data_IF_938628750107
#
_entry.id   IF_938628750107
#
_cell.length_a   1.000
_cell.length_b   1.000
_cell.length_c   1.000
_cell.angle_alpha   90.00
_cell.angle_beta   90.00
_cell.angle_gamma   90.00
#
_symmetry.space_group_name_H-M   'P 1'
#
loop_
_entity.id
_entity.type
_entity.pdbx_description
1 polymer ?
#
# COMPACT_ATOMS: atom_id res chain seq x y z
N UNK A 1 10.12 27.83 -13.65
CA UNK A 1 9.89 26.38 -13.51
C UNK A 1 10.64 25.96 -12.84
N UNK A 2 10.10 25.20 -11.49
CA UNK A 2 10.81 24.00 -10.46
C UNK A 2 11.05 23.00 -11.09
N UNK A 3 12.88 22.77 -11.43
CA UNK A 3 12.73 21.23 -12.22
C UNK A 3 12.46 20.35 -11.91
N UNK A 4 12.81 19.39 -12.19
CA UNK A 4 11.41 18.07 -11.59
C UNK A 4 12.86 17.40 -10.97
N UNK A 5 11.85 16.51 -9.67
CA UNK A 5 12.53 15.69 -9.14
C UNK A 5 12.91 14.55 -9.38
N UNK A 6 14.08 14.26 -10.38
CA UNK A 6 14.03 12.80 -10.88
C UNK A 6 14.48 11.82 -9.56
N UNK A 7 14.20 10.92 -9.38
CA UNK A 7 14.10 9.90 -7.82
C UNK A 7 15.25 9.20 -9.07
N UNK A 8 15.39 8.38 -9.65
CA UNK A 8 16.60 7.71 -10.03
C UNK A 8 17.46 8.36 -10.78
N UNK A 9 18.73 7.84 -11.43
CA UNK A 9 19.87 8.26 -12.07
C UNK A 9 20.38 7.36 -13.07
N UNK A 10 19.72 6.07 -13.22
CA UNK A 10 19.45 4.94 -13.61
C UNK A 10 18.20 4.89 -14.46
N UNK A 11 17.97 5.13 -15.44
CA UNK A 11 16.50 5.36 -16.01
C UNK A 11 16.81 3.87 -17.14
N UNK A 12 17.44 3.10 -17.22
CA UNK A 12 17.26 1.70 -18.22
C UNK A 12 16.48 1.16 -17.58
N UNK A 13 15.44 0.30 -18.31
CA UNK A 13 14.73 -0.38 -18.10
C UNK A 13 13.54 -0.45 -17.73
N UNK A 14 12.41 -1.38 -16.78
CA UNK A 14 12.04 -0.80 -15.99
C UNK A 14 11.41 -0.53 -14.42
N UNK A 15 11.03 0.97 -14.09
CA UNK A 15 11.13 1.20 -13.01
C UNK A 15 9.66 1.88 -12.47
N UNK A 16 8.89 0.49 -11.67
CA UNK A 16 7.83 0.27 -11.51
C UNK A 16 7.72 0.70 -9.81
N UNK A 17 6.40 0.90 -9.54
CA UNK A 17 6.02 0.80 -7.91
C UNK A 17 6.75 1.63 -7.49
N UNK A 18 7.04 3.16 -7.19
CA UNK A 18 7.80 4.02 -6.51
C UNK A 18 6.88 4.16 -5.13
N UNK A 19 7.65 4.23 -3.73
CA UNK A 19 7.25 5.09 -2.69
C UNK A 19 7.78 5.63 -2.08
N UNK A 20 7.39 6.42 -1.69
CA UNK A 20 7.94 7.57 -0.69
C UNK A 20 7.48 8.05 0.72
N UNK A 21 8.76 7.93 1.88
CA UNK A 21 8.52 8.13 3.18
C UNK A 21 8.97 10.15 3.49
N UNK A 22 8.00 10.24 3.98
CA UNK A 22 8.76 12.21 4.39
C UNK A 22 9.66 11.93 5.73
N UNK A 23 10.62 12.53 6.12
CA UNK A 23 11.56 12.20 6.53
C UNK A 23 11.62 13.54 8.12
N UNK A 24 12.01 12.70 9.72
CA UNK A 24 11.33 14.01 10.21
C UNK A 24 12.48 14.90 10.57
N UNK A 25 13.60 14.66 9.87
CA UNK A 25 14.46 15.90 9.78
C UNK A 25 14.27 16.71 8.89
N UNK A 26 13.21 16.60 7.92
CA UNK A 26 12.88 17.17 6.54
C UNK A 26 13.87 16.64 4.78
N UNK A 27 13.01 16.44 4.31
CA UNK A 27 13.20 15.70 3.21
C UNK A 27 12.70 14.25 2.74
N UNK A 28 13.03 13.43 2.23
CA UNK A 28 12.10 12.32 2.43
C UNK A 28 12.83 11.14 1.42
N UNK A 29 12.76 10.00 1.46
CA UNK A 29 13.10 8.72 0.68
C UNK A 29 12.30 8.72 -0.02
N UNK A 30 13.06 7.65 -1.47
CA UNK A 30 11.90 7.55 -2.32
C UNK A 30 12.69 5.62 -2.81
N UNK A 31 11.95 4.90 -2.74
CA UNK A 31 12.40 3.57 -3.08
C UNK A 31 11.02 3.20 -4.16
N UNK A 32 12.08 2.34 -5.31
CA UNK A 32 11.26 1.65 -6.53
C UNK A 32 11.91 0.52 -6.68
N UNK A 33 11.07 -0.24 -7.58
CA UNK A 33 11.65 -1.83 -8.16
C UNK A 33 12.30 -1.37 -9.35
N UNK A 34 13.65 -1.50 -9.47
CA UNK A 34 14.48 -1.73 -10.68
C UNK A 34 14.63 -3.14 -11.29
N UNK A 35 13.74 -2.82 -12.61
CA UNK A 35 13.56 -4.48 -13.60
C UNK A 35 14.84 -4.14 -13.98
N UNK A 36 15.99 -4.39 -13.99
CA UNK A 36 17.16 -4.65 -15.11
C UNK A 36 17.75 -6.12 -14.89
N UNK A 37 18.09 -6.67 -16.47
CA UNK A 37 18.68 -7.57 -16.52
C UNK A 37 20.66 -7.13 -16.40
N UNK A 38 21.02 -6.56 -15.20
CA UNK A 38 22.15 -5.95 -15.73
C UNK A 38 23.44 -7.29 -14.95
N UNK A 39 24.41 -7.31 -16.14
CA UNK A 39 25.27 -7.38 -16.83
C UNK A 39 26.52 -8.39 -15.44
N UNK A 40 25.59 -8.86 -14.59
CA UNK A 40 26.19 -10.27 -13.51
C UNK A 40 25.28 -11.21 -13.07
N UNK A 41 23.84 -10.64 -12.94
CA UNK A 41 22.44 -11.58 -12.52
C UNK A 41 22.04 -12.06 -13.59
N UNK A 42 21.44 -13.09 -13.60
CA UNK A 42 20.45 -13.47 -14.81
C UNK A 42 19.08 -13.02 -14.16
N UNK A 43 18.60 -11.15 -14.87
CA UNK A 43 17.22 -10.98 -14.98
C UNK A 43 16.09 -10.90 -13.88
N UNK A 44 16.80 -10.75 -12.52
CA UNK A 44 16.18 -10.48 -11.40
C UNK A 44 15.78 -9.03 -11.17
N UNK A 45 14.44 -8.25 -10.80
CA UNK A 45 14.18 -7.38 -10.22
C UNK A 45 14.90 -7.23 -8.82
N UNK A 46 15.30 -6.36 -8.25
CA UNK A 46 15.67 -5.62 -6.99
C UNK A 46 15.12 -4.31 -7.07
N UNK A 47 15.38 -4.58 -5.53
CA UNK A 47 14.93 -2.83 -4.68
C UNK A 47 15.97 -2.06 -4.52
N UNK A 48 15.17 -1.09 -4.98
CA UNK A 48 16.59 0.01 -4.70
C UNK A 48 15.83 1.45 -3.85
N UNK A 49 16.69 2.61 -3.52
CA UNK A 49 16.33 3.65 -2.81
C UNK A 49 17.55 4.38 -2.43
N UNK A 50 16.92 5.94 -2.53
CA UNK A 50 17.68 7.48 -2.78
C UNK A 50 16.96 8.04 -1.51
N UNK A 51 17.96 8.95 -0.94
CA UNK A 51 17.27 9.66 0.43
C UNK A 51 17.30 11.10 -0.51
N UNK A 52 16.60 12.03 -0.33
CA UNK A 52 16.25 13.83 -0.81
C UNK A 52 16.17 14.25 0.05
N UNK A 53 16.30 15.69 0.38
CA UNK A 53 16.14 16.69 0.97
C UNK A 53 15.15 17.69 0.64
N UNK A 54 15.11 19.04 1.56
CA UNK A 54 13.44 19.13 1.61
C UNK A 54 13.32 20.06 -0.18
N UNK A 55 14.49 19.92 -0.76
CA UNK A 55 13.93 20.92 -1.89
C UNK A 55 14.36 19.63 -3.23
N UNK A 56 14.21 18.77 -2.76
CA UNK A 56 14.22 17.38 -3.73
C UNK A 56 16.18 17.93 -4.21
N UNK A 57 16.92 17.77 -3.71
CA UNK A 57 18.39 17.44 -3.84
C UNK A 57 18.77 16.24 -3.70
N UNK A 58 19.26 14.95 -4.30
CA UNK A 58 19.56 13.81 -3.65
C UNK A 58 20.94 14.22 -2.28
N UNK A 59 20.63 13.81 -1.36
CA UNK A 59 21.77 13.17 -0.44
C UNK A 59 22.26 12.16 -0.27
N UNK A 60 22.11 10.78 -1.02
CA UNK A 60 22.57 9.70 -1.10
C UNK A 60 22.63 9.14 -2.75
N UNK A 61 23.62 8.82 -3.40
CA UNK A 61 23.66 7.68 -4.06
C UNK A 61 22.60 6.97 -4.14
N UNK A 62 22.15 5.92 -5.10
CA UNK A 62 21.20 4.98 -5.06
C UNK A 62 22.01 3.64 -4.65
N UNK A 63 21.01 3.32 -3.44
CA UNK A 63 21.69 1.52 -2.42
C UNK A 63 20.84 1.29 -2.89
N UNK A 64 21.02 -0.21 -3.18
CA UNK A 64 20.74 -1.52 -3.36
C UNK A 64 19.47 -1.68 -1.75
N UNK A 65 18.27 -2.03 -1.49
CA UNK A 65 17.68 -2.22 -0.43
C UNK A 65 17.75 -3.79 0.11
N UNK A 66 17.95 -4.54 -0.46
CA UNK A 66 18.08 -6.28 0.22
C UNK A 66 19.32 -6.56 0.05
N UNK A 67 19.66 -7.28 0.99
CA UNK A 67 21.52 -7.76 1.28
C UNK A 67 21.54 -8.75 0.40
N UNK A 68 20.57 -9.71 -0.46
CA UNK A 68 20.19 -10.99 -1.14
C UNK A 68 20.48 -10.37 -2.62
N UNK A 69 21.52 -11.07 -3.59
CA UNK A 69 21.02 -10.77 -5.10
C UNK A 69 20.81 -11.35 -5.74
N UNK A 70 19.85 -12.68 -5.43
CA UNK A 70 19.56 -14.30 -6.23
C UNK A 70 18.31 -13.99 -6.07
N UNK A 71 16.97 -13.55 -6.02
CA UNK A 71 16.14 -13.59 -5.20
C UNK A 71 15.82 -12.20 -6.32
N UNK A 72 13.91 -12.28 -6.85
CA UNK A 72 13.48 -11.56 -7.09
C UNK A 72 12.57 -10.91 -5.82
N UNK A 73 12.67 -9.20 -5.82
CA UNK A 73 12.64 -8.62 -5.14
C UNK A 73 11.98 -7.27 -5.43
N UNK A 74 10.21 -7.04 -4.88
CA UNK A 74 9.48 -5.86 -5.82
C UNK A 74 8.09 -5.06 -4.71
N UNK A 75 7.49 -4.85 -5.18
CA UNK A 75 6.91 -4.07 -4.26
C UNK A 75 6.90 -3.16 -2.50
N UNK A 76 7.97 -3.16 -3.01
CA UNK A 76 8.57 -2.03 -1.49
C UNK A 76 7.59 -0.80 -1.33
N UNK A 77 7.99 -1.22 0.29
CA UNK A 77 7.21 0.24 1.05
C UNK A 77 8.04 0.93 1.72
N UNK A 78 7.88 1.90 1.85
CA UNK A 78 8.89 2.26 3.41
C UNK A 78 7.82 3.60 3.76
N UNK A 79 8.52 3.62 5.62
CA UNK A 79 7.77 4.90 6.79
C UNK A 79 9.12 5.42 6.86
N UNK A 80 8.92 6.44 7.12
CA UNK A 80 10.04 7.22 8.45
C UNK A 80 9.60 7.28 9.78
N UNK A 81 10.65 7.56 10.04
CA UNK A 81 10.70 7.35 11.54
C UNK A 81 11.31 8.63 12.47
N UNK A 82 10.27 8.53 14.00
CA UNK A 82 10.37 9.86 14.34
C UNK A 82 12.04 10.17 14.99
N UNK A 83 13.39 8.91 14.67
CA UNK A 83 14.62 9.28 14.74
C UNK A 83 15.61 9.91 13.52
N UNK A 84 14.51 10.41 12.58
CA UNK A 84 15.24 10.77 11.34
C UNK A 84 15.27 9.72 9.96
N UNK A 85 15.28 8.51 10.79
CA UNK A 85 15.48 6.89 9.60
C UNK A 85 14.73 6.62 9.57
N UNK A 86 14.46 5.25 8.33
CA UNK A 86 13.24 4.83 8.04
C UNK A 86 13.47 3.52 7.94
N UNK A 87 11.94 2.76 7.79
CA UNK A 87 11.71 1.18 7.26
C UNK A 87 11.49 1.03 5.97
N UNK A 88 12.47 0.19 5.31
CA UNK A 88 12.37 -0.65 3.67
C UNK A 88 11.20 -2.04 4.49
N UNK A 89 10.09 -2.06 3.80
CA UNK A 89 9.84 -3.72 3.27
C UNK A 89 9.40 -3.76 2.12
N UNK A 90 9.60 -4.91 1.61
CA UNK A 90 9.17 -5.26 0.47
C UNK A 90 8.97 -7.07 0.31
N UNK A 91 8.46 -7.36 -0.98
CA UNK A 91 8.60 -9.19 -1.47
C UNK A 91 9.43 -9.45 -1.53
N UNK A 92 9.91 -11.19 -1.31
CA UNK A 92 11.13 -11.24 -1.58
C UNK A 92 10.47 -13.07 -1.99
N UNK A 93 10.95 -13.45 -3.54
CA UNK A 93 10.93 -14.70 -3.37
C UNK A 93 11.89 -15.66 -3.08
N UNK A 94 11.84 -16.26 -2.19
CA UNK A 94 12.53 -17.74 -1.40
C UNK A 94 13.37 -18.34 -2.40
N UNK A 95 14.51 -18.79 -2.24
CA UNK A 95 15.35 -19.99 -3.16
C UNK A 95 14.12 -21.17 -3.07
N UNK A 96 13.55 -21.27 -4.12
CA UNK A 96 12.79 -22.40 -4.81
C UNK A 96 13.72 -23.64 -3.70
N UNK A 97 13.37 -24.54 -2.76
CA UNK A 97 13.86 -25.35 -2.43
C UNK A 97 13.22 -26.70 -2.72
N UNK A 98 12.43 -26.85 -4.05
CA UNK A 98 11.77 -27.64 -4.68
C UNK A 98 12.00 -27.99 -6.02
N UNK A 99 12.56 -27.46 -6.40
CA UNK A 99 13.00 -27.26 -8.01
C UNK A 99 11.82 -26.74 -9.09
N UNK A 100 10.54 -26.43 -7.91
CA UNK A 100 9.13 -25.73 -9.20
C UNK A 100 9.04 -24.94 -8.75
N UNK A 101 9.30 -23.81 -9.34
CA UNK A 101 9.17 -22.33 -9.97
C UNK A 101 7.87 -22.05 -8.93
N UNK A 102 8.28 -21.76 -7.63
CA UNK A 102 7.20 -21.33 -6.52
C UNK A 102 7.12 -20.27 -6.31
N UNK A 103 6.31 -19.05 -7.30
CA UNK A 103 6.60 -17.64 -7.18
C UNK A 103 5.78 -17.41 -6.11
N UNK A 104 6.01 -18.15 -5.24
CA UNK A 104 5.69 -17.63 -3.76
C UNK A 104 6.89 -17.08 -2.90
N UNK A 105 6.15 -15.46 -2.20
CA UNK A 105 7.30 -14.08 -1.96
C UNK A 105 6.75 -14.16 -0.27
N UNK A 106 8.04 -14.59 0.47
CA UNK A 106 7.76 -13.88 1.76
C UNK A 106 8.17 -12.70 1.76
N UNK A 107 8.07 -11.97 3.09
CA UNK A 107 7.86 -10.57 3.09
C UNK A 107 9.31 -10.12 4.34
N UNK A 108 10.16 -9.03 3.76
CA UNK A 108 11.00 -9.15 4.46
C UNK A 108 10.94 -7.62 4.91
N UNK A 109 11.78 -6.87 6.05
CA UNK A 109 12.26 -5.60 6.11
C UNK A 109 14.02 -5.46 6.50
N UNK A 110 13.88 -4.03 6.23
CA UNK A 110 15.28 -3.40 6.96
C UNK A 110 15.28 -2.08 7.51
N UNK A 111 15.46 -1.74 8.42
CA UNK A 111 15.46 -0.22 8.99
C UNK A 111 17.10 0.53 8.53
N UNK A 112 16.70 1.41 8.56
CA UNK A 112 18.22 2.54 8.18
C UNK A 112 17.84 3.48 8.53
N UNK A 113 18.99 4.36 8.72
CA UNK A 113 19.42 5.69 9.22
C UNK A 113 18.92 6.76 8.50
N UNK A 114 19.09 7.89 8.64
CA UNK A 114 18.85 8.92 7.84
C UNK A 114 19.35 9.60 6.83
N UNK A 115 20.68 8.60 6.09
CA UNK A 115 21.66 9.21 5.81
C UNK A 115 21.48 7.34 4.61
N UNK A 116 20.77 6.73 4.86
CA UNK A 116 20.63 5.45 3.91
C UNK A 116 21.89 4.54 4.93
N UNK A 117 22.17 4.72 5.58
CA UNK A 117 22.93 3.19 6.19
C UNK A 117 22.24 2.39 7.13
N UNK A 118 22.28 1.22 6.64
CA UNK A 118 21.24 -0.31 7.50
C UNK A 118 21.62 0.30 8.81
N UNK A 119 20.86 -0.63 9.55
CA UNK A 119 20.68 -0.44 10.89
C UNK A 119 20.49 -1.87 11.18
N UNK A 120 21.55 -2.17 11.78
CA UNK A 120 20.89 -4.14 11.83
C UNK A 120 21.05 -4.90 10.49
N UNK A 121 20.30 -6.35 11.23
CA UNK A 121 20.28 -7.23 10.00
C UNK A 121 18.88 -7.06 8.96
N UNK A 122 18.91 -7.64 8.17
CA UNK A 122 17.38 -7.77 7.20
C UNK A 122 16.58 -8.99 8.03
N UNK A 123 15.41 -8.43 8.57
CA UNK A 123 14.86 -9.70 9.18
C UNK A 123 13.40 -9.89 7.60
N UNK A 124 13.63 -11.53 8.13
CA UNK A 124 12.03 -12.00 7.73
C UNK A 124 10.88 -11.67 8.77
N UNK A 125 9.83 -11.27 8.20
CA UNK A 125 8.91 -10.85 8.61
C UNK A 125 7.85 -12.37 8.96
N UNK A 126 8.04 -13.02 7.85
CA UNK A 126 6.55 -13.82 7.96
C UNK A 126 7.57 -14.90 8.36
N UNK A 127 7.10 -16.36 9.00
CA UNK A 127 7.84 -17.02 9.63
C UNK A 127 7.75 -18.48 8.33
N UNK A 128 6.50 -18.28 7.69
CA UNK A 128 5.97 -19.59 7.17
C UNK A 128 6.30 -19.57 5.52
N UNK A 129 7.14 -20.70 4.86
CA UNK A 129 7.82 -20.78 3.76
C UNK A 129 6.64 -20.97 2.98
N UNK A 130 5.71 -21.84 3.03
CA UNK A 130 5.21 -22.38 2.26
C UNK A 130 3.58 -21.96 1.78
N UNK A 131 3.59 -20.83 2.45
CA UNK A 131 2.66 -19.65 1.40
C UNK A 131 3.24 -18.18 0.72
N UNK A 132 2.25 -18.37 -0.02
CA UNK A 132 2.44 -17.40 -1.11
C UNK A 132 1.74 -15.93 0.50
N UNK A 133 3.07 -14.87 0.19
CA UNK A 133 2.65 -13.71 0.83
C UNK A 133 3.12 -12.34 0.52
N UNK A 134 2.07 -11.82 0.74
CA UNK A 134 1.98 -10.19 -0.15
C UNK A 134 2.33 -9.11 0.66
N UNK A 135 2.62 -8.19 0.45
CA UNK A 135 2.79 -6.51 1.16
C UNK A 135 1.62 -5.69 1.11
N UNK A 136 0.78 -5.81 2.03
CA UNK A 136 -0.51 -5.01 2.01
C UNK A 136 0.11 -3.77 1.95
N UNK A 137 0.24 -3.50 3.17
CA UNK A 137 0.51 -2.43 3.82
C UNK A 137 1.76 -1.61 4.66
N UNK A 138 2.39 -0.75 4.95
CA UNK A 138 3.81 0.01 5.88
C UNK A 138 3.24 1.51 6.37
N UNK A 139 2.52 1.17 7.56
CA UNK A 139 2.32 2.67 7.39
C UNK A 139 2.95 3.38 9.41
N UNK A 140 3.09 4.29 9.66
CA UNK A 140 4.48 5.17 10.53
C UNK A 140 2.93 4.79 12.01
N UNK A 141 2.78 4.13 13.00
CA UNK A 141 1.99 5.02 14.13
C UNK A 141 2.85 6.31 14.60
N UNK A 142 1.60 6.65 15.55
CA UNK A 142 1.67 7.78 16.57
C UNK A 142 2.40 7.81 17.60
N UNK A 143 2.99 6.74 17.86
CA UNK A 143 3.70 6.20 19.04
C UNK A 143 5.02 6.56 18.58
N UNK A 144 5.25 6.54 17.04
CA UNK A 144 6.71 6.18 16.63
C UNK A 144 6.57 4.86 16.21
N UNK A 145 6.27 3.76 16.27
CA UNK A 145 6.37 2.65 15.69
C UNK A 145 5.91 2.49 14.37
N UNK A 146 5.22 1.36 14.16
CA UNK A 146 4.64 1.14 12.85
C UNK A 146 4.03 0.06 12.53
N UNK A 147 3.44 -0.46 11.67
CA UNK A 147 2.40 -1.21 11.31
C UNK A 147 2.46 -1.95 10.04
N UNK A 148 2.63 -3.48 10.24
CA UNK A 148 2.54 -3.97 8.39
C UNK A 148 1.51 -4.64 8.43
N UNK A 149 1.47 -4.51 7.31
CA UNK A 149 -0.55 -5.71 6.74
C UNK A 149 0.14 -6.23 5.86
N UNK A 150 0.05 -7.65 5.62
CA UNK A 150 -0.12 -8.88 5.04
C UNK A 150 -0.98 -9.86 4.24
N UNK A 151 -0.77 -10.12 3.22
CA UNK A 151 -2.00 -11.37 2.73
C UNK A 151 -1.26 -12.58 3.12
N UNK A 152 -1.56 -13.59 3.22
CA UNK A 152 -0.94 -14.79 2.96
C UNK A 152 -2.04 -16.10 2.15
N UNK A 153 -1.55 -16.85 1.26
CA UNK A 153 -2.89 -17.58 0.73
C UNK A 153 -1.56 -19.06 -0.23
N UNK A 154 -2.33 -20.02 0.41
CA UNK A 154 -1.83 -21.68 -0.07
C UNK A 154 -1.84 -21.93 -1.34
N UNK A 155 -3.44 -21.20 -1.98
CA UNK A 155 -3.94 -21.52 -3.39
C UNK A 155 -3.55 -20.17 -4.12
N UNK A 156 -3.36 -19.07 -3.71
CA UNK A 156 -3.55 -17.99 -4.38
C UNK A 156 -5.15 -17.34 -4.47
N UNK A 157 -6.23 -18.01 -3.78
CA UNK A 157 -8.01 -17.86 -4.02
C UNK A 157 -8.00 -17.42 -2.96
N UNK A 158 -7.84 -17.78 -1.57
CA UNK A 158 -8.40 -17.24 -0.52
C UNK A 158 -6.93 -16.95 0.31
N UNK A 159 -7.00 -15.91 0.76
CA UNK A 159 -6.10 -14.87 1.40
C UNK A 159 -6.35 -14.36 2.93
N UNK A 160 -5.28 -15.17 3.92
CA UNK A 160 -5.56 -14.36 5.11
C UNK A 160 -5.03 -13.22 5.20
N UNK A 161 -5.44 -12.86 6.27
CA UNK A 161 -4.70 -11.31 6.06
C UNK A 161 -4.25 -10.86 7.75
N UNK A 162 -3.12 -10.53 7.55
CA UNK A 162 -2.72 -10.43 9.08
C UNK A 162 -1.82 -9.15 8.96
N UNK A 163 -1.79 -8.46 10.56
CA UNK A 163 -1.15 -7.60 11.14
C UNK A 163 0.24 -7.85 11.76
N UNK A 164 1.22 -7.19 12.06
CA UNK A 164 2.18 -7.26 12.75
C UNK A 164 2.70 -5.59 13.00
N UNK A 165 2.54 -5.53 14.46
CA UNK A 165 3.26 -4.00 15.09
C UNK A 165 4.76 -4.06 15.66
N UNK A 166 5.13 -2.91 15.19
CA UNK A 166 6.79 -2.76 15.59
C UNK A 166 7.12 -1.64 16.11
N UNK A 167 7.36 -1.49 17.13
CA UNK A 167 7.95 0.01 17.89
C UNK A 167 9.57 0.28 16.72
N UNK A 168 9.43 1.61 17.05
CA UNK A 168 10.57 2.56 16.77
C UNK A 168 11.63 2.22 15.87
N UNK A 169 12.50 0.80 17.11
CA UNK A 169 14.08 0.41 16.38
C UNK A 169 13.52 -1.03 15.86
N UNK A 170 12.42 -1.34 14.87
CA UNK A 170 12.01 -2.21 14.39
C UNK A 170 11.97 -3.95 15.20
N UNK A 171 11.70 -3.81 16.18
CA UNK A 171 11.33 -4.67 17.28
C UNK A 171 9.94 -5.09 17.40
N UNK A 172 9.09 -6.46 16.95
CA UNK A 172 8.15 -6.80 16.90
C UNK A 172 7.62 -6.50 18.34
N UNK A 173 6.62 -5.83 18.22
CA UNK A 173 4.94 -5.36 19.69
C UNK A 173 4.15 -6.60 19.39
N UNK A 174 3.84 -7.29 20.36
CA UNK A 174 3.03 -8.48 20.29
C UNK A 174 3.16 -9.69 19.54
N UNK A 175 2.29 -10.28 19.23
CA UNK A 175 2.38 -11.79 18.17
C UNK A 175 1.36 -10.63 16.82
N UNK A 176 1.65 -11.67 15.87
CA UNK A 176 0.74 -11.00 14.18
C UNK A 176 -0.66 -11.77 14.76
N UNK A 177 -1.85 -10.99 14.26
CA UNK A 177 -2.91 -10.76 14.24
C UNK A 177 -3.74 -11.21 12.69
N UNK A 178 -5.10 -12.18 12.63
CA UNK A 178 -5.24 -12.03 12.15
C UNK A 178 -6.60 -10.73 11.96
N UNK A 179 -6.99 -9.83 10.49
CA UNK A 179 -7.80 -8.93 10.52
C UNK A 179 -9.33 -9.48 9.81
N UNK A 180 -8.73 -10.30 8.63
CA UNK A 180 -10.01 -10.54 7.67
C UNK A 180 -10.82 -11.31 8.62
N UNK A 181 -12.00 -11.42 7.92
CA UNK A 181 -13.23 -12.25 8.71
C UNK A 181 -13.24 -13.81 7.64
N UNK A 182 -12.99 -14.61 7.72
CA UNK A 182 -13.12 -16.11 7.22
C UNK A 182 -14.24 -16.03 6.48
N UNK A 183 -14.96 -15.57 6.11
CA UNK A 183 -16.23 -15.29 4.68
C UNK A 183 -15.48 -15.14 3.84
N UNK A 184 -14.62 -16.42 3.09
CA UNK A 184 -14.41 -16.43 1.77
C UNK A 184 -14.06 -15.46 0.79
N UNK A 185 -12.60 -14.61 1.94
CA UNK A 185 -12.19 -13.34 0.30
C UNK A 185 -12.39 -12.72 -0.83
N UNK A 186 -13.47 -14.10 -1.38
CA UNK A 186 -13.90 -13.97 -2.65
C UNK A 186 -12.88 -14.19 -4.25
N UNK A 187 -12.23 -14.15 -3.71
CA UNK A 187 -10.72 -13.94 -4.35
C UNK A 187 -10.57 -15.18 -5.60
N UNK A 188 -11.38 -16.46 -5.26
CA UNK A 188 -11.56 -17.32 -6.41
C UNK A 188 -11.23 -16.73 -7.42
N UNK A 189 -12.21 -15.90 -7.63
CA UNK A 189 -12.84 -15.80 -8.84
C UNK A 189 -11.85 -14.07 -9.51
N UNK A 190 -10.93 -13.39 -8.83
CA UNK A 190 -10.29 -12.59 -8.88
C UNK A 190 -8.87 -12.81 -9.58
N UNK A 191 -8.80 -13.73 -10.36
CA UNK A 191 -7.61 -14.48 -11.15
C UNK A 191 -6.35 -14.45 -10.34
N UNK A 192 -6.78 -14.76 -9.14
CA UNK A 192 -5.51 -15.84 -7.85
C UNK A 192 -3.88 -14.91 -7.72
N UNK A 193 -4.15 -13.26 -8.43
CA UNK A 193 -3.03 -12.61 -8.07
C UNK A 193 -3.32 -11.30 -7.35
N UNK A 194 -4.94 -11.19 -6.91
CA UNK A 194 -5.04 -9.68 -6.56
C UNK A 194 -5.66 -9.77 -4.55
N UNK A 195 -4.82 -8.94 -3.99
CA UNK A 195 -4.85 -8.81 -2.75
C UNK A 195 -5.93 -8.10 -2.59
N UNK A 196 -6.77 -8.13 -1.12
CA UNK A 196 -7.41 -6.77 -0.77
C UNK A 196 -7.51 -5.19 -0.94
N UNK A 197 -6.18 -4.89 -1.11
CA UNK A 197 -5.56 -3.76 -0.68
C UNK A 197 -6.14 -2.86 0.16
N UNK A 198 -5.32 -3.61 1.76
CA UNK A 198 -5.57 -3.09 2.82
C UNK A 198 -5.33 -1.22 2.78
N UNK A 199 -5.91 -0.56 3.19
CA UNK A 199 -5.17 0.91 3.76
C UNK A 199 -5.86 1.16 5.19
N UNK A 200 -4.84 1.59 5.97
CA UNK A 200 -4.98 1.93 7.50
C UNK A 200 -4.73 3.35 8.35
N UNK A 201 -6.03 3.84 8.99
CA UNK A 201 -5.87 4.97 9.21
C UNK A 201 -5.61 4.56 11.09
N UNK A 202 -3.96 5.21 11.15
CA UNK A 202 -3.84 4.83 12.52
C UNK A 202 -4.29 6.18 13.26
N UNK A 203 -5.01 5.63 14.92
CA UNK A 203 -5.11 6.37 15.41
C UNK A 203 -4.05 7.11 16.66
N UNK A 204 -4.66 8.43 17.40
CA UNK A 204 -3.62 8.91 18.17
C UNK A 204 -3.32 7.15 20.05
N UNK A 205 -4.60 6.79 19.99
CA UNK A 205 -5.13 5.75 21.12
C UNK A 205 -3.93 4.71 20.46
N UNK A 206 -3.39 4.31 19.63
CA UNK A 206 -2.92 3.10 18.63
C UNK A 206 -3.57 2.35 18.08
N UNK A 207 -5.07 2.48 18.43
CA UNK A 207 -5.81 1.85 17.07
C UNK A 207 -6.34 2.20 15.77
N UNK A 208 -6.93 1.35 15.12
CA UNK A 208 -7.07 1.86 13.78
C UNK A 208 -8.21 1.62 12.62
N UNK A 209 -8.47 2.32 12.14
CA UNK A 209 -9.35 1.85 11.04
C UNK A 209 -9.08 1.52 9.79
N UNK A 210 -9.42 -0.24 9.26
CA UNK A 210 -8.82 -0.33 7.66
C UNK A 210 -10.12 -0.33 6.83
N UNK A 211 -9.69 0.07 5.57
CA UNK A 211 -10.56 0.31 4.80
C UNK A 211 -9.85 -0.82 3.47
N UNK A 212 -10.79 -1.51 2.92
CA UNK A 212 -10.61 -2.50 1.93
C UNK A 212 -11.22 -3.10 1.52
N UNK A 213 -11.28 -4.02 0.01
CA UNK A 213 -12.38 -4.50 -0.56
C UNK A 213 -12.14 -5.96 -0.53
N UNK A 214 -13.46 -6.52 -0.63
CA UNK A 214 -13.67 -7.58 -0.76
C UNK A 214 -14.99 -8.28 -1.70
N UNK A 215 -14.66 -8.99 -2.22
CA UNK A 215 -16.13 -9.79 -3.25
C UNK A 215 -16.92 -10.99 -2.71
N UNK A 216 -18.00 -10.12 -1.80
CA UNK A 216 -18.58 -11.23 -1.32
C UNK A 216 -19.23 -12.56 -2.18
N UNK A 217 -19.63 -12.97 -1.80
CA UNK A 217 -20.28 -14.29 -3.06
C UNK A 217 -21.49 -14.23 -3.57
N UNK A 218 -22.47 -13.28 -2.38
CA UNK A 218 -23.26 -12.72 -2.57
C UNK A 218 -23.90 -11.37 -3.74
N UNK A 219 -22.53 -11.44 -4.46
CA UNK A 219 -22.34 -9.86 -5.26
C UNK A 219 -21.24 -10.43 -6.25
N UNK A 220 -21.87 -10.20 -7.42
CA UNK A 220 -20.76 -10.41 -8.85
C UNK A 220 -20.18 -9.18 -9.00
N UNK A 221 -19.24 -8.70 -7.78
CA UNK A 221 -18.51 -7.54 -7.60
C UNK A 221 -18.04 -7.46 -6.55
N UNK A 222 -16.59 -6.34 -6.51
CA UNK A 222 -15.96 -6.00 -5.26
C UNK A 222 -16.34 -4.72 -4.65
N UNK A 223 -16.27 -4.55 -3.60
CA UNK A 223 -17.09 -4.13 -2.48
C UNK A 223 -16.06 -3.22 -1.50
N UNK A 224 -16.01 -2.31 -1.60
CA UNK A 224 -15.62 -1.05 -0.41
C UNK A 224 -15.92 -1.65 1.44
N UNK A 225 -15.21 -2.07 1.92
CA UNK A 225 -15.38 -2.05 3.10
C UNK A 225 -14.69 -1.12 4.51
N UNK A 226 -15.03 -0.80 5.86
CA UNK A 226 -14.51 -0.62 6.58
C UNK A 226 -14.90 -1.27 8.51
N UNK A 227 -13.65 -1.39 8.57
CA UNK A 227 -13.41 -1.66 9.98
C UNK A 227 -12.45 -1.34 10.77
N UNK A 228 -13.38 -0.97 12.05
CA UNK A 228 -12.21 -0.69 13.80
C UNK A 228 -11.92 -2.12 13.84
N UNK A 229 -10.60 -1.77 14.49
CA UNK A 229 -9.50 -2.32 14.79
C UNK A 229 -9.24 -1.67 16.59
N UNK A 230 -9.04 -2.72 17.48
CA UNK A 230 -8.24 -1.95 18.79
C UNK A 230 -6.60 -2.16 18.70
N UNK A 231 -5.83 -1.42 19.40
CA UNK A 231 -4.27 -1.23 19.21
C UNK A 231 -3.69 -2.30 19.21
N UNK A 232 -4.07 -3.57 19.70
CA UNK A 232 -3.71 -4.86 19.46
C UNK A 232 -4.00 -5.46 17.83
N UNK A 233 -4.57 -4.84 17.04
CA UNK A 233 -5.48 -5.80 15.94
C UNK A 233 -6.77 -6.46 16.43
N UNK A 234 -7.50 -6.47 17.23
CA UNK A 234 -8.78 -7.17 17.39
C UNK A 234 -9.82 -5.83 16.51
N UNK A 235 -10.90 -6.78 15.88
CA UNK A 235 -11.97 -5.78 15.38
C UNK A 235 -12.51 -5.16 16.75
N UNK A 236 -13.29 -4.34 16.29
CA UNK A 236 -14.22 -3.22 17.05
C UNK A 236 -15.33 -3.19 16.45
N UNK A 237 -16.42 -3.86 17.15
CA UNK A 237 -17.45 -3.50 16.44
C UNK A 237 -17.51 -4.92 14.74
N UNK A 238 -19.40 -4.20 14.04
CA UNK A 238 -19.14 -4.85 12.66
C UNK A 238 -18.79 -3.78 11.91
N UNK A 239 -17.81 -4.54 10.32
CA UNK A 239 -17.86 -3.58 9.35
C UNK A 239 -19.03 -3.20 8.85
N UNK A 240 -18.18 -1.68 8.44
CA UNK A 240 -19.29 -0.92 7.65
C UNK A 240 -19.25 -1.12 6.15
N UNK A 241 -20.12 -1.37 5.19
CA UNK A 241 -20.02 -1.24 3.89
C UNK A 241 -20.06 -0.10 3.20
N UNK A 242 -19.17 0.55 2.54
CA UNK A 242 -18.82 1.83 2.12
C UNK A 242 -19.27 2.35 0.84
N UNK A 243 -19.24 1.20 -0.54
CA UNK A 243 -19.83 1.12 -1.62
C UNK A 243 -21.14 1.08 -1.94
N UNK A 244 -22.08 0.72 -0.64
CA UNK A 244 -23.65 0.93 -0.64
C UNK A 244 -24.25 1.37 -2.19
N UNK A 245 -23.52 0.40 -3.51
CA UNK A 245 -24.16 0.62 -4.62
C UNK A 245 -24.31 -0.43 -5.18
N UNK A 246 -25.99 -0.43 -5.74
CA UNK A 246 -26.61 -1.20 -6.27
C UNK A 246 -26.06 -1.39 -7.64
N UNK A 247 -25.89 -2.81 -7.79
CA UNK A 247 -25.02 -3.45 -9.24
C UNK A 247 -24.27 -4.22 -8.92
N UNK A 248 -23.54 -4.51 -9.91
CA UNK A 248 -22.53 -5.90 -10.32
C UNK A 248 -20.70 -4.96 -10.66
N UNK A 249 -21.14 -3.76 -10.35
CA UNK A 249 -20.28 -2.53 -10.03
C UNK A 249 -18.63 -2.58 -9.31
N UNK A 250 -17.96 -2.64 -10.24
CA UNK A 250 -16.35 -3.54 -9.55
C UNK A 250 -15.68 -2.04 -8.47
N UNK A 251 -15.92 -2.37 -7.35
CA UNK A 251 -15.20 -1.16 -6.65
C UNK A 251 -13.84 -1.40 -5.90
N UNK A 252 -13.02 -0.87 -6.07
CA UNK A 252 -11.54 -0.94 -5.80
C UNK A 252 -10.79 0.15 -5.73
N UNK A 253 -9.31 -0.51 -4.81
CA UNK A 253 -8.49 0.59 -4.75
C UNK A 253 -8.78 1.71 -3.27
N UNK A 254 -9.17 1.12 -2.15
CA UNK A 254 -9.82 2.33 -1.55
C UNK A 254 -8.48 3.27 -0.78
N UNK A 255 -9.15 4.28 -0.78
CA UNK A 255 -8.13 5.01 0.15
C UNK A 255 -8.98 5.76 1.14
N UNK A 256 -7.79 5.59 2.44
CA UNK A 256 -8.35 6.25 3.65
C UNK A 256 -8.35 7.38 4.37
N UNK A 257 -8.39 8.66 4.82
CA UNK A 257 -7.89 9.76 5.99
C UNK A 257 -8.54 10.06 7.02
N UNK A 258 -8.13 10.95 7.85
CA UNK A 258 -8.87 11.67 9.03
C UNK A 258 -9.60 12.83 8.68
N UNK A 259 -10.29 12.85 9.35
CA UNK A 259 -11.63 14.23 9.10
C UNK A 259 -11.39 15.00 11.00
N UNK A 260 -11.70 16.46 10.95
CA UNK A 260 -11.50 17.27 12.14
C UNK A 260 -12.39 16.34 13.25
N UNK A 261 -11.99 16.21 14.75
CA UNK A 261 -13.29 15.07 15.45
C UNK A 261 -12.85 13.90 15.10
N UNK A 262 -11.98 13.71 14.57
CA UNK A 262 -11.56 11.92 14.54
C UNK A 262 -12.49 10.92 13.66
N UNK A 263 -13.22 11.59 13.06
CA UNK A 263 -13.92 11.14 11.69
C UNK A 263 -13.02 10.88 10.55
N UNK A 264 -13.47 9.86 9.34
CA UNK A 264 -12.87 9.94 8.53
C UNK A 264 -12.86 9.83 7.00
N UNK A 265 -12.89 9.96 6.31
CA UNK A 265 -13.15 9.66 4.46
C UNK A 265 -12.62 8.77 3.62
N UNK A 266 -13.30 8.15 3.21
CA UNK A 266 -13.22 6.65 2.16
C UNK A 266 -13.05 7.06 0.73
N UNK A 267 -12.13 7.20 -0.12
CA UNK A 267 -12.52 7.47 -1.27
C UNK A 267 -12.15 5.88 -1.70
N UNK A 268 -12.57 5.66 -3.24
CA UNK A 268 -12.61 4.66 -4.34
C UNK A 268 -12.64 4.98 -5.53
N UNK A 269 -11.62 3.67 -6.64
CA UNK A 269 -12.24 3.16 -8.04
C UNK A 269 -13.12 2.72 -7.49
N UNK A 270 -14.73 2.97 -8.58
CA UNK A 270 -15.43 2.13 -9.22
C UNK A 270 -15.58 2.04 -10.58
N UNK A 271 -15.27 1.26 -10.93
CA UNK A 271 -15.54 0.67 -12.95
C UNK A 271 -17.09 0.16 -12.91
N UNK A 272 -17.23 0.59 -13.57
CA UNK A 272 -18.92 0.50 -14.33
C UNK A 272 -19.01 -1.12 -14.79
N UNK A 273 -20.25 -1.99 -14.72
CA UNK A 273 -20.49 -3.19 -15.25
C UNK A 273 -20.19 -3.11 -17.13
N UNK A 274 -20.98 -1.90 -17.23
CA UNK A 274 -21.75 -2.05 -18.74
C UNK A 274 -20.61 -1.93 -19.42
N UNK A 275 -19.17 -0.72 -18.72
CA UNK A 275 -18.16 -0.28 -19.67
C UNK A 275 -16.93 -0.51 -18.54
N UNK A 276 -16.28 -1.44 -18.94
CA UNK A 276 -15.04 -2.00 -17.85
C UNK A 276 -14.28 -0.73 -18.30
N UNK A 277 -14.04 0.18 -19.39
CA UNK A 277 -12.84 1.19 -19.56
C UNK A 277 -13.51 2.65 -18.62
N UNK A 278 -14.84 2.28 -18.11
CA UNK A 278 -15.76 3.66 -17.42
C UNK A 278 -14.92 3.27 -16.04
N UNK A 279 -14.25 3.94 -15.47
CA UNK A 279 -13.89 4.71 -14.10
C UNK A 279 -14.05 5.51 -13.70
N UNK A 280 -14.94 5.55 -12.57
CA UNK A 280 -14.97 6.71 -11.48
C UNK A 280 -14.51 6.78 -10.36
N UNK A 281 -14.49 8.23 -9.59
CA UNK A 281 -13.80 8.27 -8.11
C UNK A 281 -15.17 8.75 -7.22
N UNK A 282 -15.56 7.48 -6.62
CA UNK A 282 -16.32 7.73 -5.51
C UNK A 282 -15.78 8.20 -3.94
N UNK A 283 -16.59 8.53 -3.07
CA UNK A 283 -16.50 9.10 -1.85
C UNK A 283 -17.67 8.88 -0.76
N UNK A 284 -17.28 8.46 0.48
CA UNK A 284 -17.91 8.45 1.61
C UNK A 284 -17.32 9.19 2.74
N UNK A 285 -18.40 9.52 3.36
CA UNK A 285 -17.54 10.04 5.10
C UNK A 285 -18.44 9.84 6.19
N UNK A 286 -17.41 9.26 7.28
CA UNK A 286 -17.70 8.92 8.44
C UNK A 286 -17.55 9.31 9.43
N UNK A 287 -18.66 9.59 10.86
CA UNK A 287 -17.47 10.20 12.00
C UNK A 287 -16.92 8.74 12.60
N UNK A 288 -16.78 9.21 13.99
CA UNK A 288 -15.75 8.45 14.74
C UNK A 288 -16.00 7.40 15.21
N UNK A 289 -17.17 7.04 14.88
CA UNK A 289 -17.85 5.51 15.36
C UNK A 289 -17.56 4.53 14.02
N UNK A 290 -17.47 5.34 13.06
CA UNK A 290 -17.98 4.26 11.80
C UNK A 290 -19.32 4.61 11.28
N UNK A 291 -19.71 5.80 11.38
CA UNK A 291 -21.27 5.78 10.89
C UNK A 291 -21.62 6.39 10.14
N UNK A 292 -22.42 6.34 8.60
CA UNK A 292 -21.72 6.98 7.39
C UNK A 292 -23.02 8.54 7.55
N UNK A 293 -21.60 9.82 7.48
CA UNK A 293 -22.46 10.66 7.42
C UNK A 293 -22.80 11.44 6.31
N UNK A 294 -22.20 10.63 4.68
CA UNK A 294 -22.69 11.08 3.49
C UNK A 294 -23.89 9.61 2.56
N UNK A 295 -24.23 9.65 1.83
CA UNK A 295 -24.16 8.68 1.08
C UNK A 295 -23.31 8.28 0.33
N UNK A 296 -22.84 7.09 -0.39
CA UNK A 296 -21.61 7.45 -1.37
C UNK A 296 -21.91 8.94 -2.58
N UNK A 297 -20.99 9.12 -2.62
CA UNK A 297 -20.46 10.52 -3.89
C UNK A 297 -19.87 10.52 -4.76
N UNK A 298 -19.66 10.25 -6.17
CA UNK A 298 -18.97 10.63 -6.94
C UNK A 298 -18.41 11.91 -6.94
N UNK A 299 -16.87 12.09 -6.86
CA UNK A 299 -15.91 13.20 -7.01
C UNK A 299 -15.65 13.76 -8.30
N UNK A 300 -15.70 13.00 -9.42
CA UNK A 300 -15.13 13.48 -10.67
C UNK A 300 -16.73 13.44 -11.72
N UNK A 301 -16.06 13.88 -12.54
CA UNK A 301 -17.53 13.84 -13.99
C UNK A 301 -17.09 13.01 -14.91
N UNK A 302 -18.54 12.05 -14.87
CA UNK A 302 -18.36 11.03 -16.19
C UNK A 302 -17.69 11.66 -17.35
N UNK A 303 -16.84 11.11 -18.12
CA UNK A 303 -15.65 11.26 -18.38
C UNK A 303 -16.08 10.41 -20.01
N UNK A 304 -15.91 10.34 -21.14
CA UNK A 304 -15.55 9.16 -22.17
C UNK A 304 -14.33 8.22 -21.61
N UNK A 305 -13.32 8.73 -20.94
CA UNK A 305 -12.15 8.21 -20.86
C UNK A 305 -11.98 7.95 -18.94
N UNK A 306 -11.90 6.41 -18.73
CA UNK A 306 -11.42 5.89 -17.21
C UNK A 306 -10.44 7.19 -16.30
N UNK A 307 -11.38 7.21 -15.11
CA UNK A 307 -10.62 8.19 -14.22
C UNK A 307 -9.95 7.13 -12.93
N UNK A 308 -9.02 7.38 -12.01
CA UNK A 308 -8.41 6.84 -11.08
C UNK A 308 -8.34 7.38 -9.76
N UNK A 309 -8.45 6.56 -9.02
CA UNK A 309 -8.38 7.72 -7.80
C UNK A 309 -6.74 7.80 -8.05
N UNK A 310 -5.91 8.62 -7.34
CA UNK A 310 -5.08 9.06 -7.16
C UNK A 310 -5.23 9.08 -5.07
N UNK A 311 -5.37 9.85 -4.42
CA UNK A 311 -5.07 9.60 -3.07
C UNK A 311 -6.31 10.86 -2.22
N UNK A 312 -6.47 10.92 -1.32
CA UNK A 312 -7.49 11.43 -0.48
C UNK A 312 -6.44 11.82 0.90
N UNK A 313 -6.50 12.79 1.11
CA UNK A 313 -5.94 13.88 2.06
C UNK A 313 -6.44 14.82 2.69
N UNK A 314 -6.76 14.82 4.45
CA UNK A 314 -6.87 15.57 5.12
C UNK A 314 -6.48 17.01 4.88
N UNK A 315 -7.25 17.72 5.05
CA UNK A 315 -6.87 19.86 4.98
C UNK A 315 -6.91 20.39 6.34
N UNK A 316 -5.88 21.08 6.82
CA UNK A 316 -6.38 21.97 7.81
C UNK A 316 -7.41 22.95 8.14
N UNK A 317 -7.88 22.81 9.07
CA UNK A 317 -9.63 23.40 8.76
C UNK A 317 -10.71 22.42 8.62
N UNK A 318 -10.69 21.11 8.30
CA UNK A 318 -11.49 20.30 8.00
C UNK A 318 -12.39 19.38 6.82
N UNK A 319 -11.52 20.03 6.12
CA UNK A 319 -11.46 19.78 4.47
C UNK A 319 -10.63 18.46 4.06
N UNK A 320 -10.79 17.91 3.64
CA UNK A 320 -10.13 16.77 1.99
C UNK A 320 -9.87 17.51 1.15
N UNK A 321 -8.61 16.84 0.32
CA UNK A 321 -8.66 17.06 -1.49
C UNK A 321 -8.50 15.39 -1.42
N UNK A 322 -9.28 15.53 -2.78
CA UNK A 322 -8.90 13.83 -3.29
C UNK A 322 -8.20 14.43 -4.81
N UNK A 323 -7.54 13.22 -5.28
CA UNK A 323 -7.02 13.96 -6.51
C UNK A 323 -7.08 12.36 -7.54
N UNK A 324 -7.25 12.67 -8.82
CA UNK A 324 -7.57 11.62 -9.55
C UNK A 324 -6.82 11.53 -10.92
N UNK A 325 -6.84 10.56 -11.63
CA UNK A 325 -5.69 11.04 -12.85
C UNK A 325 -6.68 10.45 -13.97
N UNK A 326 -6.98 10.98 -15.01
CA UNK A 326 -7.57 10.59 -16.44
C UNK A 326 -6.56 10.45 -17.22
N UNK A 327 -6.91 9.24 -17.83
CA UNK A 327 -6.85 8.95 -19.46
C UNK A 327 -7.39 10.43 -20.44
N UNK A 328 -5.78 10.93 -21.29
CA UNK A 328 -6.25 11.20 -22.19
C UNK A 328 -5.09 11.45 -23.45
N UNK A 329 -5.61 11.00 -24.53
CA UNK A 329 -5.10 10.77 -25.80
C UNK A 329 -4.43 12.15 -26.41
N UNK A 330 -4.40 13.21 -25.69
CA UNK A 330 -3.47 14.33 -25.63
C UNK A 330 -2.69 14.74 -25.40
N UNK A 331 -1.88 13.94 -24.80
CA UNK A 331 -0.23 14.31 -24.43
C UNK A 331 0.94 14.29 -25.64
N UNK A 332 0.40 15.28 -26.43
CA UNK A 332 1.85 15.76 -27.03
C UNK A 332 3.29 16.14 -25.93
N UNK A 333 3.98 14.44 -26.10
CA UNK A 333 5.35 14.81 -25.21
C UNK A 333 5.77 16.53 -25.33
N UNK A 334 6.25 16.39 -24.82
CA UNK A 334 7.13 18.33 -24.49
C UNK A 334 8.12 18.21 -25.28
N UNK A 335 8.63 18.62 -26.48
CA UNK A 335 10.21 18.56 -27.38
C UNK A 335 11.13 19.06 -26.04
N UNK A 336 11.90 18.39 -26.13
CA UNK A 336 13.37 18.61 -25.01
C UNK A 336 14.01 19.83 -25.42
#
# INVERSE_FOLDING_TARGET
MADDNILNTNTEYSQDEPATAALAGGGFVAVWDDGNQDDGFDGFTGVYGRVFDAQGRALTPEFHIPMDDYDQQLHAKVVGLPDGGFVVAWESDGVDRTGADSNDFNIFMQRFSATGQRIGDQVQVTPDRELDQRLEELVALPDGGFRMVYAASNLRTDWDVYTQRFNATAGKVGGEVLINTDVDTGLAFAGGYLTPGYQLLPRADGSFIAAYWEEPESLNGRQIYTQRYDAAGHAVGARSLVSELTGLDDNSFPRITSLEGGGYAVAWTKRDEDDLDNTDVWLRTYDSLGHALTAPVQVNTDLPEGQYLGEVVALPGGGFLVTYAAWSADVSEFPY
#
